data_IF_292298801179
#
_entry.id   IF_292298801179
#
_cell.length_a   1.000
_cell.length_b   1.000
_cell.length_c   1.000
_cell.angle_alpha   90.00
_cell.angle_beta   90.00
_cell.angle_gamma   90.00
#
_symmetry.space_group_name_H-M   'P 1'
#
loop_
_entity.id
_entity.type
_entity.pdbx_description
1 polymer ?
#
# COMPACT_ATOMS: atom_id res chain seq x y z
N UNK A 1 -14.41 -45.83 27.11
CA UNK A 1 -14.26 -46.63 28.89
C UNK A 1 -13.86 -45.18 29.53
N UNK A 2 -15.25 -45.08 30.47
CA UNK A 2 -15.30 -44.06 31.62
C UNK A 2 -14.13 -44.24 32.64
N UNK A 3 -13.76 -43.23 33.30
CA UNK A 3 -12.88 -42.63 34.87
C UNK A 3 -12.83 -41.12 34.81
N UNK A 4 -13.29 -40.30 35.28
CA UNK A 4 -13.90 -40.22 36.76
C UNK A 4 -13.29 -39.56 37.89
N UNK A 5 -13.63 -38.59 38.37
CA UNK A 5 -12.75 -38.01 40.03
C UNK A 5 -11.35 -37.30 39.91
N UNK A 6 -11.36 -35.93 39.92
CA UNK A 6 -12.16 -34.91 40.69
C UNK A 6 -12.14 -34.84 42.27
N UNK A 7 -11.46 -34.17 42.96
CA UNK A 7 -11.65 -33.51 44.54
C UNK A 7 -10.46 -32.73 44.69
N UNK A 8 -9.98 -31.47 45.74
CA UNK A 8 -11.22 -30.58 45.86
C UNK A 8 -9.85 -30.05 47.45
N UNK A 9 -10.68 -28.38 46.79
CA UNK A 9 -10.18 -27.45 47.76
C UNK A 9 -9.14 -26.77 48.16
N UNK A 10 -8.84 -25.49 47.98
CA UNK A 10 -9.51 -24.47 49.71
C UNK A 10 -9.79 -23.28 49.06
N UNK A 11 -10.56 -22.26 49.55
CA UNK A 11 -10.72 -21.19 49.37
C UNK A 11 -10.03 -20.32 50.86
N UNK A 12 -9.35 -19.18 50.48
CA UNK A 12 -9.43 -18.42 51.93
C UNK A 12 -10.21 -17.31 51.53
N UNK A 13 -11.19 -16.92 52.61
CA UNK A 13 -12.05 -15.54 52.79
C UNK A 13 -10.89 -14.49 53.83
N UNK A 14 -10.69 -13.33 53.27
CA UNK A 14 -10.66 -12.30 54.49
C UNK A 14 -10.78 -11.13 53.50
N UNK A 15 -12.00 -10.21 53.62
CA UNK A 15 -12.67 -10.23 55.06
C UNK A 15 -13.77 -8.82 54.23
N UNK A 16 -15.10 -9.11 54.97
CA UNK A 16 -15.68 -7.55 54.75
C UNK A 16 -15.79 -6.62 56.03
N UNK A 17 -15.94 -5.12 55.79
CA UNK A 17 -16.09 -4.46 56.97
C UNK A 17 -15.67 -3.18 57.00
N UNK A 18 -15.71 -1.89 56.23
CA UNK A 18 -16.48 -1.42 57.05
C UNK A 18 -15.98 -0.42 57.98
N UNK A 19 -15.37 1.25 57.50
CA UNK A 19 -15.26 2.21 58.15
C UNK A 19 -15.44 3.78 56.76
N UNK A 20 -16.75 4.06 57.64
CA UNK A 20 -17.34 5.39 56.43
C UNK A 20 -16.02 6.47 57.46
N UNK A 21 -15.84 7.68 56.46
CA UNK A 21 -15.84 9.01 56.51
C UNK A 21 -15.35 9.44 54.82
N UNK A 22 -16.64 10.48 54.21
CA UNK A 22 -16.40 11.08 53.08
C UNK A 22 -14.89 11.87 53.39
N UNK A 23 -14.31 11.60 52.35
CA UNK A 23 -13.32 12.88 51.51
C UNK A 23 -13.50 13.13 49.75
N UNK A 24 -13.57 14.42 49.48
CA UNK A 24 -13.78 15.26 47.80
C UNK A 24 -13.04 14.03 47.16
N UNK A 25 -13.77 13.83 45.39
CA UNK A 25 -13.37 13.58 44.84
C UNK A 25 -11.54 14.66 44.54
N UNK A 26 -10.36 14.02 44.21
CA UNK A 26 -9.79 14.87 43.71
C UNK A 26 -9.53 14.80 41.75
N UNK A 27 -10.00 15.58 41.55
CA UNK A 27 -9.60 15.80 40.18
C UNK A 27 -8.24 15.17 39.68
N UNK A 28 -7.50 14.63 39.22
CA UNK A 28 -6.65 14.08 38.82
C UNK A 28 -5.94 12.75 38.46
N UNK A 29 -6.68 12.47 37.57
CA UNK A 29 -6.14 10.65 36.78
C UNK A 29 -5.87 11.53 35.43
N UNK A 30 -4.49 11.34 35.39
CA UNK A 30 -3.77 11.39 33.90
C UNK A 30 -4.68 10.29 32.93
N UNK A 31 -5.61 11.01 32.13
CA UNK A 31 -5.91 10.30 31.19
C UNK A 31 -4.80 9.45 30.00
N UNK A 32 -5.06 7.65 30.08
CA UNK A 32 -4.54 7.29 29.41
C UNK A 32 -4.40 8.35 27.83
N UNK A 33 -2.64 8.38 27.48
CA UNK A 33 -2.84 8.91 25.80
C UNK A 33 -3.92 8.20 25.13
N UNK A 34 -4.59 8.57 24.57
CA UNK A 34 -5.21 8.41 23.18
C UNK A 34 -4.39 8.05 22.42
N UNK A 35 -4.80 6.66 21.34
CA UNK A 35 -3.63 5.73 20.16
C UNK A 35 -3.12 6.77 19.66
N UNK A 36 -2.03 6.80 19.72
CA UNK A 36 -1.21 8.35 18.93
C UNK A 36 -1.45 8.21 17.40
N UNK A 37 -2.50 8.63 16.98
CA UNK A 37 -3.37 8.98 15.58
C UNK A 37 -1.97 9.46 14.82
N UNK A 38 -0.95 8.54 14.26
CA UNK A 38 0.42 8.45 13.55
C UNK A 38 -0.27 9.15 12.49
N UNK A 39 0.08 10.66 11.79
CA UNK A 39 -0.01 11.53 11.11
C UNK A 39 0.46 10.88 9.86
N UNK A 40 -0.87 10.32 8.80
CA UNK A 40 -0.26 9.68 7.60
C UNK A 40 1.17 10.16 6.64
N UNK A 41 1.62 10.24 7.00
CA UNK A 41 2.59 10.90 6.05
C UNK A 41 2.22 11.17 4.88
N UNK A 42 2.86 13.00 4.89
CA UNK A 42 2.48 13.34 3.91
C UNK A 42 2.68 12.98 2.28
N UNK A 43 1.98 12.60 1.75
CA UNK A 43 2.33 11.44 0.65
C UNK A 43 2.77 12.01 -0.18
N UNK A 44 4.48 12.19 0.07
CA UNK A 44 5.48 12.81 -0.80
C UNK A 44 5.85 11.80 -2.08
N UNK A 45 6.13 12.69 -3.31
CA UNK A 45 6.37 12.15 -4.47
C UNK A 45 7.09 10.92 -4.45
N UNK A 46 6.80 9.77 -5.07
CA UNK A 46 7.41 8.57 -4.76
C UNK A 46 8.56 8.87 -6.56
N UNK A 47 9.83 8.67 -6.08
CA UNK A 47 10.83 8.88 -7.21
C UNK A 47 11.74 7.64 -7.51
N UNK A 48 11.87 7.35 -8.64
CA UNK A 48 12.36 6.02 -9.56
C UNK A 48 13.94 6.43 -10.28
N UNK A 49 14.82 6.21 -10.66
CA UNK A 49 15.98 5.94 -11.84
C UNK A 49 15.14 4.84 -12.69
N UNK A 50 15.00 4.63 -13.64
CA UNK A 50 15.18 4.07 -14.61
C UNK A 50 15.57 4.23 -16.24
N UNK A 51 16.51 3.42 -16.63
CA UNK A 51 17.61 3.74 -17.59
C UNK A 51 18.19 5.03 -17.38
N UNK A 52 17.69 5.92 -18.18
CA UNK A 52 18.20 7.67 -18.39
C UNK A 52 16.76 7.99 -17.78
N UNK A 53 15.93 7.85 -17.56
CA UNK A 53 14.65 8.82 -16.78
C UNK A 53 14.77 8.91 -15.29
N UNK A 54 14.51 9.89 -14.76
CA UNK A 54 14.20 10.09 -13.98
C UNK A 54 12.19 10.16 -13.70
N UNK A 55 12.23 9.07 -12.48
CA UNK A 55 10.54 8.95 -12.48
C UNK A 55 9.89 9.57 -11.24
N UNK A 56 8.92 10.58 -10.77
CA UNK A 56 8.48 10.97 -9.75
C UNK A 56 6.56 10.84 -10.60
N UNK A 57 6.49 10.09 -8.84
CA UNK A 57 4.70 10.03 -8.74
C UNK A 57 4.02 10.61 -7.90
N UNK A 58 3.53 11.33 -7.28
CA UNK A 58 3.41 12.13 -6.85
C UNK A 58 1.17 12.17 -7.08
N UNK A 59 0.77 11.32 -5.81
CA UNK A 59 -0.38 10.91 -6.14
C UNK A 59 -0.71 10.15 -7.20
N UNK A 60 -1.06 9.98 -8.02
CA UNK A 60 -1.04 9.12 -9.59
C UNK A 60 -1.02 9.49 -10.93
N UNK A 61 0.01 10.97 -10.59
CA UNK A 61 0.31 11.53 -11.36
C UNK A 61 1.97 11.30 -12.28
N UNK A 62 2.29 10.27 -12.86
CA UNK A 62 3.73 10.60 -13.50
C UNK A 62 4.36 11.22 -14.01
N UNK A 63 5.42 11.67 -14.11
CA UNK A 63 6.35 12.83 -14.39
C UNK A 63 7.57 12.33 -14.80
N UNK A 64 7.85 12.37 -15.67
CA UNK A 64 9.53 11.47 -16.43
C UNK A 64 10.16 12.72 -17.15
N UNK A 65 11.36 12.61 -16.75
CA UNK A 65 12.30 13.17 -17.40
C UNK A 65 13.88 13.01 -17.61
N UNK A 66 14.40 13.32 -18.35
CA UNK A 66 15.62 12.64 -19.41
C UNK A 66 16.26 13.99 -19.76
N UNK A 67 17.33 13.85 -20.07
CA UNK A 67 18.47 14.98 -20.83
C UNK A 67 17.25 16.17 -21.98
N UNK A 68 16.55 14.59 -22.93
CA UNK A 68 15.79 15.72 -24.24
C UNK A 68 14.40 15.43 -23.77
N UNK A 69 13.99 14.72 -22.91
CA UNK A 69 12.26 14.42 -22.89
C UNK A 69 12.24 14.76 -21.37
N UNK A 70 11.02 15.16 -21.41
CA UNK A 70 9.95 15.88 -19.90
C UNK A 70 8.98 15.62 -20.55
N UNK A 71 7.65 14.87 -19.39
CA UNK A 71 6.59 14.76 -19.36
C UNK A 71 5.57 14.15 -18.31
N UNK A 72 4.52 14.60 -18.57
CA UNK A 72 3.54 13.83 -17.74
C UNK A 72 2.45 13.19 -18.11
N UNK A 73 2.11 11.73 -17.39
CA UNK A 73 1.26 11.25 -17.45
C UNK A 73 0.07 11.02 -15.60
N UNK A 74 -1.02 11.69 -16.38
CA UNK A 74 -2.56 11.22 -15.57
C UNK A 74 -2.62 9.60 -15.42
N UNK A 75 -2.70 8.83 -14.66
CA UNK A 75 -3.31 7.01 -14.52
C UNK A 75 -4.15 7.49 -13.93
N UNK A 76 -5.17 6.61 -14.45
CA UNK A 76 -6.63 6.42 -14.53
C UNK A 76 -6.81 5.38 -13.09
N UNK A 77 -6.41 5.89 -11.68
CA UNK A 77 -6.18 4.64 -10.97
C UNK A 77 -6.56 5.49 -9.67
N UNK A 78 -7.28 5.13 -8.76
CA UNK A 78 -8.16 5.36 -7.60
C UNK A 78 -6.56 5.86 -6.63
N UNK A 79 -6.74 6.83 -6.03
CA UNK A 79 -5.86 7.13 -5.25
C UNK A 79 -5.30 6.25 -3.82
N UNK A 80 -4.78 5.52 -3.16
CA UNK A 80 -2.89 6.38 -3.55
C UNK A 80 -2.51 5.91 -4.70
N UNK A 81 -1.94 5.79 -5.50
CA UNK A 81 -0.89 5.16 -5.97
C UNK A 81 0.46 5.32 -5.82
N UNK A 82 1.33 3.85 -5.74
CA UNK A 82 2.64 3.58 -5.66
C UNK A 82 3.56 2.84 -6.75
N UNK A 83 4.80 3.15 -6.38
CA UNK A 83 5.45 2.15 -7.29
C UNK A 83 5.62 1.04 -6.78
N UNK A 84 5.62 -0.25 -7.70
CA UNK A 84 5.71 -1.35 -6.99
C UNK A 84 7.12 -1.64 -6.44
N UNK A 85 7.58 -2.06 -5.04
CA UNK A 85 8.68 -2.13 -4.21
C UNK A 85 8.62 -3.50 -4.35
N UNK A 86 10.14 -3.83 -4.08
CA UNK A 86 11.08 -4.98 -4.33
C UNK A 86 11.34 -5.03 -2.40
N UNK A 87 11.60 -6.33 -1.94
CA UNK A 87 11.87 -6.34 -0.56
C UNK A 87 12.49 -5.40 0.50
N UNK A 88 13.98 -4.78 -0.37
CA UNK A 88 14.23 -3.48 0.60
C UNK A 88 13.22 -1.84 0.24
N UNK A 89 12.21 -2.17 -0.02
CA UNK A 89 11.47 -1.19 -0.42
C UNK A 89 11.31 0.01 -1.55
N UNK A 90 12.82 -0.34 -2.05
CA UNK A 90 13.12 0.33 -3.71
C UNK A 90 12.24 0.00 -4.93
N UNK A 91 11.58 0.83 -5.17
CA UNK A 91 11.17 0.93 -6.75
C UNK A 91 11.49 -0.88 -7.83
N UNK A 92 10.61 -1.57 -7.66
CA UNK A 92 11.06 -2.81 -8.44
C UNK A 92 11.03 -2.39 -9.86
N UNK A 93 12.18 -2.37 -10.18
CA UNK A 93 12.32 -2.29 -11.96
C UNK A 93 13.04 -3.93 -12.65
N UNK A 94 12.12 -4.47 -13.71
CA UNK A 94 12.65 -5.76 -14.04
C UNK A 94 13.29 -5.23 -15.52
N UNK A 95 14.04 -6.40 -16.10
CA UNK A 95 14.17 -5.87 -17.21
C UNK A 95 13.33 -7.10 -18.30
N UNK A 96 12.70 -6.25 -19.25
CA UNK A 96 11.53 -6.86 -20.07
C UNK A 96 12.16 -6.74 -21.44
N UNK A 97 12.98 -7.98 -22.16
CA UNK A 97 13.79 -7.41 -23.30
C UNK A 97 14.92 -6.47 -23.63
N UNK A 98 14.77 -5.69 -24.51
CA UNK A 98 15.17 -4.32 -24.53
C UNK A 98 14.65 -3.17 -23.33
N UNK A 99 13.72 -3.03 -23.06
CA UNK A 99 13.11 -2.24 -22.10
C UNK A 99 13.46 -2.75 -20.30
N UNK A 100 13.14 -1.47 -19.51
CA UNK A 100 12.87 -1.77 -18.48
C UNK A 100 11.62 -1.26 -18.11
N UNK A 101 11.20 -2.60 -17.21
CA UNK A 101 9.51 -2.15 -16.67
C UNK A 101 9.33 -2.26 -15.72
N UNK A 102 8.56 -1.16 -14.77
CA UNK A 102 8.55 -0.82 -13.61
C UNK A 102 6.84 -0.78 -13.45
N UNK A 103 5.80 -1.09 -12.33
CA UNK A 103 4.24 -1.29 -12.24
C UNK A 103 4.03 -0.48 -11.25
N UNK A 104 3.25 0.79 -11.73
CA UNK A 104 2.46 1.48 -10.48
C UNK A 104 1.47 0.74 -10.22
N UNK A 105 0.98 0.77 -9.31
CA UNK A 105 -0.22 0.42 -8.51
C UNK A 105 -0.94 1.11 -7.53
N UNK A 106 -2.49 0.77 -7.27
CA UNK A 106 -3.20 1.23 -6.59
C UNK A 106 -4.01 0.19 -6.03
N UNK A 107 -4.26 0.24 -4.95
CA UNK A 107 -5.14 -0.58 -3.94
C UNK A 107 -6.21 -0.03 -2.96
N UNK A 108 -7.18 -0.79 -2.80
CA UNK A 108 -8.44 0.08 -1.99
C UNK A 108 -8.73 -1.42 -1.58
N UNK A 109 -9.71 -1.62 -0.18
CA UNK A 109 -10.54 -2.37 0.30
C UNK A 109 -11.76 -2.46 -1.01
N UNK A 110 -12.14 -4.26 -1.22
CA UNK A 110 -13.08 -4.81 -1.92
C UNK A 110 -14.30 -4.02 -1.86
N UNK A 111 -14.49 -3.88 -0.37
CA UNK A 111 -15.95 -3.39 0.01
C UNK A 111 -15.76 -2.82 0.96
N UNK A 112 -15.88 -1.35 0.50
CA UNK A 112 -15.58 -0.06 1.51
C UNK A 112 -16.28 -0.12 2.84
N UNK A 113 -17.58 -1.00 2.98
CA UNK A 113 -18.61 -0.36 4.15
C UNK A 113 -18.20 -1.82 5.15
N UNK A 114 -17.25 -3.04 4.71
CA UNK A 114 -16.99 -3.99 5.43
C UNK A 114 -15.46 -3.86 6.19
N UNK A 115 -15.19 -2.34 6.14
CA UNK A 115 -13.90 -2.28 6.67
C UNK A 115 -12.70 -3.15 7.38
N UNK A 116 -14.04 -3.97 8.46
CA UNK A 116 -13.87 -4.89 9.63
C UNK A 116 -13.00 -6.29 9.69
N UNK A 117 -13.20 -6.66 7.98
CA UNK A 117 -13.40 -7.81 6.66
C UNK A 117 -12.05 -7.58 5.93
N UNK A 118 -11.01 -6.58 6.19
CA UNK A 118 -10.04 -6.06 5.08
C UNK A 118 -9.22 -6.98 4.63
N UNK A 119 -9.37 -7.95 4.69
CA UNK A 119 -8.70 -9.09 3.75
C UNK A 119 -8.55 -8.98 2.00
N UNK A 120 -9.79 -8.47 1.84
CA UNK A 120 -9.92 -8.65 0.22
C UNK A 120 -9.67 -7.09 -0.64
N UNK A 121 -8.67 -6.97 -1.10
CA UNK A 121 -8.59 -5.76 -2.02
C UNK A 121 -8.63 -5.93 -3.58
N UNK A 122 -8.83 -4.82 -4.15
CA UNK A 122 -8.97 -4.55 -5.39
C UNK A 122 -7.78 -3.54 -5.59
N UNK A 123 -7.01 -4.20 -6.77
CA UNK A 123 -5.36 -3.04 -6.66
C UNK A 123 -5.57 -3.46 -8.60
N UNK A 124 -5.33 -2.26 -8.96
CA UNK A 124 -5.19 -1.68 -10.32
C UNK A 124 -3.38 -1.96 -10.48
N UNK A 125 -3.26 -2.37 -11.37
CA UNK A 125 -1.35 -2.71 -11.75
C UNK A 125 -1.51 -2.07 -13.53
N UNK A 126 -0.34 -1.46 -13.80
CA UNK A 126 -0.06 -0.85 -14.71
C UNK A 126 1.44 -0.09 -15.36
N UNK A 127 1.80 -1.24 -16.24
CA UNK A 127 3.40 -0.73 -16.18
C UNK A 127 3.77 0.66 -17.04
N UNK A 128 4.92 1.00 -16.47
CA UNK A 128 5.75 2.13 -17.11
C UNK A 128 6.80 1.47 -17.74
N UNK A 129 7.53 1.59 -18.97
CA UNK A 129 8.14 0.98 -19.79
C UNK A 129 9.16 1.91 -20.12
N UNK A 130 10.44 1.80 -19.85
CA UNK A 130 11.27 2.75 -20.61
C UNK A 130 12.21 1.93 -21.58
N UNK A 131 12.04 2.36 -22.70
CA UNK A 131 12.33 1.55 -24.01
C UNK A 131 14.08 2.66 -24.27
N UNK A 132 14.75 2.63 -24.65
CA UNK A 132 15.75 2.90 -25.28
C UNK A 132 15.66 4.35 -25.37
N UNK A 133 14.82 5.26 -26.43
CA UNK A 133 14.14 5.62 -26.90
C UNK A 133 13.25 6.62 -26.61
N UNK A 134 12.39 5.74 -25.61
CA UNK A 134 10.72 6.44 -25.46
C UNK A 134 10.56 6.28 -23.57
N UNK A 135 9.55 6.59 -23.44
CA UNK A 135 8.74 6.15 -22.26
C UNK A 135 7.76 5.61 -22.67
N UNK A 136 7.22 4.56 -22.69
CA UNK A 136 5.96 3.94 -23.07
C UNK A 136 4.45 3.40 -21.78
N UNK A 137 3.73 3.64 -21.66
CA UNK A 137 2.93 2.98 -20.89
C UNK A 137 2.42 1.32 -21.17
N UNK A 138 2.00 0.69 -20.51
CA UNK A 138 1.15 -0.85 -20.70
C UNK A 138 -0.33 0.02 -21.15
N UNK A 139 -0.94 -0.64 -22.59
CA UNK A 139 -2.06 -0.42 -23.33
C UNK A 139 -3.13 -0.37 -22.38
N UNK A 140 -3.34 -1.61 -21.35
CA UNK A 140 -4.44 -1.99 -20.30
C UNK A 140 -3.55 -1.53 -18.99
N UNK A 141 -4.93 -0.91 -18.08
CA UNK A 141 -4.27 -1.60 -16.61
C UNK A 141 -5.34 -2.50 -16.66
N UNK A 142 -4.49 -3.49 -15.31
CA UNK A 142 -5.15 -4.81 -15.05
C UNK A 142 -5.50 -4.67 -13.80
N UNK A 143 -7.19 -5.11 -13.04
CA UNK A 143 -7.52 -5.08 -11.94
C UNK A 143 -8.18 -6.61 -11.44
N UNK A 144 -7.22 -6.69 -10.23
CA UNK A 144 -7.07 -8.16 -9.41
C UNK A 144 -7.58 -7.97 -8.35
N UNK A 145 -7.65 -8.85 -7.66
CA UNK A 145 -7.99 -9.06 -6.21
C UNK A 145 -6.84 -9.39 -5.42
N UNK A 146 -5.80 -8.55 -5.04
CA UNK A 146 -4.62 -8.69 -4.51
C UNK A 146 -4.49 -7.57 -3.67
N UNK A 147 -4.11 -7.92 -2.26
CA UNK A 147 -3.82 -6.45 -1.04
C UNK A 147 -2.61 -6.26 -1.96
N UNK A 148 -2.12 -4.77 -1.29
CA UNK A 148 -0.33 -4.64 -1.11
C UNK A 148 0.42 -4.52 0.51
N UNK A 149 1.55 -4.81 0.10
CA UNK A 149 2.19 -5.70 -0.43
C UNK A 149 2.30 -5.98 -1.53
N UNK A 150 2.39 -6.41 -2.68
CA UNK A 150 1.98 -7.51 -3.60
C UNK A 150 3.48 -7.68 -4.30
N UNK A 151 3.97 -9.17 -4.13
CA UNK A 151 5.22 -9.88 -4.58
C UNK A 151 4.44 -10.51 -5.87
N UNK A 152 4.75 -9.48 -6.83
CA UNK A 152 4.31 -9.63 -8.71
C UNK A 152 5.36 -10.59 -9.36
N UNK A 153 5.05 -12.34 -9.76
CA UNK A 153 6.05 -12.17 -10.45
C UNK A 153 6.53 -11.60 -11.72
N UNK A 154 7.63 -12.18 -11.69
CA UNK A 154 8.91 -11.60 -13.02
C UNK A 154 7.62 -11.53 -14.45
N UNK A 155 6.62 -12.71 -14.55
CA UNK A 155 6.42 -12.83 -15.80
C UNK A 155 5.18 -12.15 -15.99
N UNK A 156 4.99 -10.77 -15.15
CA UNK A 156 3.74 -10.37 -15.15
C UNK A 156 3.99 -8.95 -15.23
N UNK A 157 5.61 -8.61 -15.16
CA UNK A 157 5.99 -7.27 -15.81
C UNK A 157 6.38 -7.26 -17.11
N UNK A 158 6.64 -8.84 -17.74
CA UNK A 158 6.37 -8.91 -19.35
C UNK A 158 5.54 -8.55 -19.85
N UNK A 159 4.44 -9.47 -18.97
CA UNK A 159 2.87 -9.39 -19.63
C UNK A 159 2.24 -7.74 -19.86
N UNK A 160 2.71 -7.22 -19.21
CA UNK A 160 2.26 -5.51 -19.26
C UNK A 160 3.48 -5.21 -20.04
N UNK A 161 4.88 -5.52 -20.89
CA UNK A 161 5.48 -5.08 -21.28
C UNK A 161 5.35 -5.19 -22.98
N UNK A 162 4.18 -6.39 -23.17
CA UNK A 162 4.32 -6.81 -24.44
C UNK A 162 3.14 -5.58 -25.44
N UNK A 163 2.15 -4.91 -24.80
CA UNK A 163 1.83 -3.98 -25.59
C UNK A 163 1.47 -3.00 -25.06
N UNK A 164 1.93 -1.64 -25.48
CA UNK A 164 2.57 -0.60 -25.05
C UNK A 164 1.99 0.94 -25.99
N UNK A 165 1.70 1.79 -25.10
CA UNK A 165 1.50 2.99 -25.95
C UNK A 165 2.31 3.76 -25.38
N UNK A 166 2.81 5.33 -26.44
CA UNK A 166 3.62 6.55 -26.14
C UNK A 166 3.20 7.19 -25.18
N UNK A 167 3.85 7.22 -23.96
CA UNK A 167 3.29 7.93 -22.53
C UNK A 167 2.49 9.51 -22.53
N UNK A 168 3.30 10.13 -24.10
CA UNK A 168 2.85 11.54 -24.66
C UNK A 168 1.41 11.24 -25.00
N UNK A 169 1.27 9.99 -26.00
CA UNK A 169 -0.04 9.49 -26.11
C UNK A 169 -1.07 9.72 -24.71
N UNK A 170 -1.06 9.68 -24.07
CA UNK A 170 -2.31 9.44 -22.49
C UNK A 170 -2.62 10.54 -22.22
N UNK A 171 -1.78 11.88 -22.67
CA UNK A 171 -2.75 12.86 -22.37
C UNK A 171 -3.57 13.58 -22.51
N UNK A 172 -4.39 12.94 -23.22
CA UNK A 172 -5.96 13.05 -24.14
C UNK A 172 -7.30 12.25 -23.70
N UNK A 173 -7.21 12.31 -22.27
CA UNK A 173 -9.05 12.05 -22.11
C UNK A 173 -9.43 13.14 -20.93
#
# INVERSE_FOLDING_TARGET
MLKKGCLLLYLTVLGCGLGHAGKEFPEGMPTPPAPSVQPSAPSGAQTARVGHYRLSLAGCRLTYESADKTGTVELDFPLPCQFNRNATGEARVVRTGKSQTLLVESSRPADPATRLSANECITFVRGVIVTPTDLRLSAQTQKVAQCLPADWDEKMFQIFAARTVPAASALRR
#
